data_IF_098841622629
#
_entry.id   IF_098841622629
#
_cell.length_a   1.000
_cell.length_b   1.000
_cell.length_c   1.000
_cell.angle_alpha   90.00
_cell.angle_beta   90.00
_cell.angle_gamma   90.00
#
_symmetry.space_group_name_H-M   'P 1'
#
loop_
_entity.id
_entity.type
_entity.pdbx_description
1 polymer ?
#
# COMPACT_ATOMS: atom_id res chain seq x y z
N UNK A 1 9.01 10.83 15.16
CA UNK A 1 7.91 10.85 13.93
C UNK A 1 6.72 10.28 14.61
N UNK A 2 5.70 10.90 14.46
CA UNK A 2 4.22 9.61 14.44
C UNK A 2 3.90 8.99 13.24
N UNK A 3 4.31 7.76 13.46
CA UNK A 3 4.39 6.86 12.32
C UNK A 3 5.21 5.56 12.17
N UNK A 4 4.72 4.66 11.53
CA UNK A 4 5.54 3.32 11.71
C UNK A 4 6.82 3.32 10.83
N UNK A 5 6.87 4.33 9.97
CA UNK A 5 8.51 4.33 8.81
C UNK A 5 7.80 5.68 8.10
N UNK A 6 8.91 6.10 7.37
CA UNK A 6 8.58 7.43 6.30
C UNK A 6 9.74 7.34 5.35
N UNK A 7 9.21 7.96 4.29
CA UNK A 7 10.41 7.95 3.12
C UNK A 7 10.25 9.38 2.71
N UNK A 8 11.48 9.77 2.43
CA UNK A 8 11.75 11.24 1.85
C UNK A 8 12.67 10.89 0.24
N UNK A 9 12.23 11.71 -0.49
CA UNK A 9 13.60 11.88 -2.17
C UNK A 9 13.65 13.47 -2.01
N UNK A 10 14.92 13.32 -1.16
CA UNK A 10 15.74 14.56 -0.85
C UNK A 10 16.29 14.65 -2.17
N UNK A 11 16.82 14.10 -3.50
CA UNK A 11 17.51 14.65 -4.59
C UNK A 11 16.80 13.57 -5.50
N UNK A 12 16.23 13.94 -6.42
CA UNK A 12 15.77 12.98 -8.02
C UNK A 12 16.49 11.73 -7.89
N UNK A 13 17.88 11.12 -7.29
CA UNK A 13 18.20 9.82 -7.39
C UNK A 13 18.62 9.67 -5.66
N UNK A 14 18.18 10.33 -4.76
CA UNK A 14 18.30 9.74 -3.50
C UNK A 14 16.87 9.33 -2.73
N UNK A 15 16.83 8.49 -2.13
CA UNK A 15 15.61 7.73 -1.03
C UNK A 15 15.92 7.88 0.01
N UNK A 16 15.60 8.54 0.96
CA UNK A 16 15.95 8.44 2.97
C UNK A 16 14.59 7.66 3.17
N UNK A 17 14.90 6.45 3.94
CA UNK A 17 13.77 4.97 4.33
C UNK A 17 14.04 5.81 5.77
N UNK A 18 13.47 5.95 6.92
CA UNK A 18 13.24 5.89 8.15
C UNK A 18 12.39 5.50 9.02
N UNK A 19 12.76 4.51 9.66
CA UNK A 19 11.74 3.48 10.42
C UNK A 19 12.10 3.80 11.76
N UNK A 20 10.64 3.33 12.57
CA UNK A 20 10.14 3.74 13.99
C UNK A 20 10.93 2.89 14.50
N UNK A 21 12.35 2.56 15.53
CA UNK A 21 12.52 1.66 16.13
C UNK A 21 12.09 1.51 17.57
N UNK A 22 11.23 1.83 17.74
CA UNK A 22 10.10 1.76 18.71
C UNK A 22 8.89 0.95 18.01
N UNK A 23 8.51 1.28 17.07
CA UNK A 23 7.52 0.09 16.23
C UNK A 23 8.51 -0.98 16.02
N UNK A 24 9.44 -1.28 15.74
CA UNK A 24 10.59 -2.53 15.64
C UNK A 24 10.63 -3.00 16.64
N UNK A 25 10.93 -2.78 17.98
CA UNK A 25 11.10 -3.54 19.37
C UNK A 25 9.67 -3.95 19.59
N UNK A 26 7.92 -2.84 19.20
CA UNK A 26 7.20 -3.83 19.67
C UNK A 26 6.91 -4.57 18.53
N UNK A 27 6.89 -4.76 17.04
CA UNK A 27 6.64 -5.82 16.67
C UNK A 27 7.58 -7.26 17.14
N UNK A 28 9.07 -7.02 17.05
CA UNK A 28 9.46 -8.44 17.73
C UNK A 28 9.38 -8.86 19.08
N UNK A 29 8.09 -7.64 20.03
CA UNK A 29 7.73 -8.24 20.95
C UNK A 29 6.97 -8.62 21.41
N UNK A 30 5.51 -8.39 19.90
CA UNK A 30 4.27 -8.75 19.98
C UNK A 30 4.02 -9.62 18.80
N UNK A 31 5.07 -10.37 18.02
CA UNK A 31 4.88 -11.01 17.19
C UNK A 31 4.70 -12.47 17.72
N UNK A 32 3.82 -13.35 17.10
CA UNK A 32 3.86 -15.39 17.73
C UNK A 32 5.50 -15.65 17.57
N UNK A 33 6.32 -15.34 16.19
CA UNK A 33 7.47 -16.01 15.59
C UNK A 33 8.41 -14.80 15.48
N UNK A 34 9.34 -14.92 15.68
CA UNK A 34 10.81 -13.59 15.04
C UNK A 34 10.32 -13.67 13.55
N UNK A 35 10.23 -15.10 12.90
CA UNK A 35 9.46 -15.00 10.97
C UNK A 35 8.67 -14.20 10.90
N UNK A 36 7.28 -13.93 11.72
CA UNK A 36 6.43 -13.07 11.25
C UNK A 36 6.66 -11.72 11.59
N UNK A 37 7.43 -11.15 12.32
CA UNK A 37 8.47 -10.16 12.82
C UNK A 37 9.07 -9.97 11.68
N UNK A 38 10.00 -10.61 10.96
CA UNK A 38 10.63 -10.18 9.55
C UNK A 38 9.82 -9.67 8.80
N UNK A 39 8.79 -10.62 8.42
CA UNK A 39 7.81 -10.36 7.50
C UNK A 39 7.01 -8.96 7.62
N UNK A 40 6.67 -8.67 9.04
CA UNK A 40 6.31 -7.44 9.28
C UNK A 40 7.08 -6.28 8.62
N UNK A 41 8.70 -6.24 8.93
CA UNK A 41 9.42 -5.28 8.87
C UNK A 41 9.71 -5.53 7.18
N UNK A 42 9.48 -6.60 6.36
CA UNK A 42 9.72 -6.70 5.35
C UNK A 42 8.69 -5.82 4.05
N UNK A 43 7.44 -6.29 5.04
CA UNK A 43 6.30 -5.80 4.61
C UNK A 43 6.30 -4.22 4.56
N UNK A 44 6.66 -3.42 5.31
CA UNK A 44 6.86 -1.83 5.60
C UNK A 44 7.64 -1.50 4.62
N UNK A 45 9.25 -1.77 4.62
CA UNK A 45 10.12 -2.06 3.96
C UNK A 45 9.76 -2.05 2.52
N UNK A 46 9.09 -2.78 1.78
CA UNK A 46 8.58 -2.92 0.67
C UNK A 46 7.59 -1.45 -0.25
N UNK A 47 6.26 -1.29 1.31
CA UNK A 47 6.03 -0.23 1.46
C UNK A 47 6.72 1.00 0.67
N UNK A 48 7.20 1.41 2.15
CA UNK A 48 8.65 2.56 1.84
C UNK A 48 9.35 2.72 0.82
N UNK A 49 9.84 0.98 0.08
CA UNK A 49 10.71 1.45 -1.38
C UNK A 49 9.65 1.88 -2.42
N UNK A 50 8.29 1.91 -1.97
CA UNK A 50 7.33 1.89 -3.95
C UNK A 50 7.51 3.28 -3.57
N UNK A 51 7.20 4.16 -2.20
CA UNK A 51 7.36 5.79 -2.19
C UNK A 51 8.50 6.32 -2.64
N UNK A 52 9.66 5.46 -2.47
CA UNK A 52 11.11 6.41 -3.03
C UNK A 52 11.12 6.05 -4.80
N UNK A 53 9.92 5.30 -5.10
CA UNK A 53 10.06 5.32 -7.14
C UNK A 53 8.81 5.71 -7.17
N UNK A 54 7.94 5.70 -6.77
CA UNK A 54 6.25 6.52 -6.56
C UNK A 54 6.09 7.78 -7.32
N UNK A 55 5.64 8.32 -8.64
CA UNK A 55 5.08 9.74 -8.69
C UNK A 55 4.22 10.22 -7.12
N UNK A 56 4.18 11.42 -7.50
CA UNK A 56 3.03 11.74 -6.59
C UNK A 56 2.17 13.12 -8.02
N UNK A 57 2.13 12.63 -8.45
CA UNK A 57 1.04 13.73 -9.49
C UNK A 57 1.64 15.12 -9.15
N UNK A 58 2.99 15.65 -9.25
CA UNK A 58 3.88 16.86 -8.86
C UNK A 58 2.62 17.28 -7.26
N UNK A 59 2.60 16.46 -6.70
CA UNK A 59 1.99 17.17 -5.47
C UNK A 59 0.41 17.14 -5.24
N UNK A 60 -0.34 16.52 -6.30
CA UNK A 60 -1.42 17.14 -6.69
C UNK A 60 -2.03 15.75 -6.15
N UNK A 61 -1.64 14.93 -6.21
CA UNK A 61 -2.31 13.31 -6.03
C UNK A 61 -2.66 12.78 -4.44
N UNK A 62 -4.11 12.27 -4.22
CA UNK A 62 -4.52 12.73 -2.83
C UNK A 62 -3.59 11.58 -2.24
N UNK A 63 -3.21 12.03 -1.02
CA UNK A 63 -2.11 11.08 -0.35
C UNK A 63 -2.81 9.56 0.00
N UNK A 64 -4.10 9.77 0.07
CA UNK A 64 -4.74 8.34 0.33
C UNK A 64 -4.44 6.97 -0.61
N UNK A 65 -4.33 7.84 -1.88
CA UNK A 65 -4.02 7.13 -3.57
C UNK A 65 -2.53 6.43 -3.16
N UNK A 66 -1.96 7.77 -2.81
CA UNK A 66 -0.13 6.96 -2.64
C UNK A 66 -0.18 6.05 -2.10
N UNK A 67 -0.44 5.89 -0.35
CA UNK A 67 -0.18 4.65 0.23
C UNK A 67 -1.24 3.96 -0.34
N UNK A 68 -2.31 3.90 -0.99
CA UNK A 68 -3.11 2.74 -1.24
C UNK A 68 -1.98 1.84 -2.14
N UNK A 69 -1.39 2.29 -3.67
CA UNK A 69 -0.06 2.08 -4.53
C UNK A 69 0.67 1.27 -3.49
N UNK A 70 1.27 1.93 -2.77
CA UNK A 70 2.23 0.73 -1.87
C UNK A 70 1.40 -0.08 -0.90
N UNK A 71 0.58 0.12 -0.16
CA UNK A 71 0.18 -1.22 0.19
C UNK A 71 -0.57 -2.37 -0.73
N UNK A 72 -1.10 -1.69 -2.19
CA UNK A 72 -1.30 -3.21 -2.64
C UNK A 72 -0.18 -3.38 -3.39
N UNK A 73 1.15 -2.82 -3.39
CA UNK A 73 2.44 -3.52 -3.99
C UNK A 73 3.10 -4.50 -2.57
N UNK A 74 3.07 -4.18 -1.56
CA UNK A 74 2.76 -5.35 -0.34
C UNK A 74 2.47 -6.22 -0.07
N UNK A 75 0.89 -6.21 -0.65
CA UNK A 75 -0.48 -7.34 -0.37
C UNK A 75 0.47 -8.47 -1.78
N UNK A 76 0.60 -7.73 -2.79
CA UNK A 76 0.76 -8.51 -4.08
C UNK A 76 2.34 -9.32 -4.19
N UNK A 77 3.21 -8.95 -3.27
CA UNK A 77 4.53 -9.12 -2.49
C UNK A 77 3.96 -10.47 -2.09
N UNK A 78 3.13 -10.58 -1.09
CA UNK A 78 2.97 -11.90 -0.28
C UNK A 78 3.13 -11.01 1.26
N UNK A 79 2.88 -9.84 1.67
CA UNK A 79 3.42 -9.81 2.93
C UNK A 79 2.25 -8.60 3.27
N UNK A 80 1.15 -8.72 3.41
CA UNK A 80 -0.11 -8.30 3.74
C UNK A 80 0.45 -7.41 5.23
N UNK A 81 -0.08 -6.36 5.83
CA UNK A 81 0.04 -6.17 7.13
C UNK A 81 -1.04 -6.92 7.86
N UNK A 82 -0.22 -7.70 9.10
CA UNK A 82 -0.88 -8.89 9.62
C UNK A 82 -2.51 -8.37 10.13
N UNK A 83 -2.69 -6.88 10.83
CA UNK A 83 -4.68 -7.00 10.88
C UNK A 83 -5.16 -6.88 9.61
N UNK A 84 -4.50 -6.65 8.08
CA UNK A 84 -5.27 -7.25 6.97
C UNK A 84 -5.72 -8.71 6.74
N UNK A 85 -7.34 -8.92 6.38
CA UNK A 85 -7.40 -9.79 6.60
C UNK A 85 -7.39 -10.32 4.95
N UNK A 86 -6.90 -11.70 4.74
CA UNK A 86 -6.68 -12.23 3.45
C UNK A 86 -8.12 -12.69 2.88
N UNK A 87 -8.11 -12.25 1.95
CA UNK A 87 -8.79 -13.36 0.51
C UNK A 87 -8.43 -11.92 -0.52
N UNK A 88 -7.41 -12.40 -1.47
CA UNK A 88 -7.61 -11.80 -2.61
C UNK A 88 -7.15 -12.95 -3.91
N UNK A 89 -8.23 -13.85 -4.46
CA UNK A 89 -7.86 -14.43 -5.42
C UNK A 89 -8.18 -13.86 -6.76
N UNK A 90 -7.16 -13.46 -7.30
CA UNK A 90 -6.54 -13.18 -9.12
C UNK A 90 -5.87 -12.36 -9.65
N UNK A 91 -5.37 -13.44 -10.87
CA UNK A 91 -3.91 -12.85 -11.04
C UNK A 91 -4.79 -11.93 -12.02
N UNK A 92 -4.32 -10.82 -11.91
CA UNK A 92 -4.56 -9.84 -13.37
C UNK A 92 -3.04 -9.32 -13.97
N UNK A 93 -2.45 -9.35 -15.16
CA UNK A 93 -1.97 -8.77 -15.51
C UNK A 93 -0.98 -7.30 -14.88
N UNK A 94 -0.58 -7.39 -13.51
CA UNK A 94 -0.26 -5.75 -12.97
C UNK A 94 0.38 -5.11 -12.95
N UNK A 95 1.65 -5.41 -13.50
CA UNK A 95 2.69 -5.22 -13.66
C UNK A 95 2.73 -3.70 -14.50
N UNK A 96 1.83 -3.99 -15.58
CA UNK A 96 1.60 -3.04 -16.86
C UNK A 96 1.00 -1.89 -16.20
N UNK A 97 0.14 -2.16 -14.91
CA UNK A 97 -1.18 -1.64 -14.57
C UNK A 97 -0.27 -0.27 -13.61
N UNK A 98 0.72 -1.01 -13.07
CA UNK A 98 1.26 -0.14 -11.83
C UNK A 98 2.73 0.57 -12.49
N UNK A 99 3.02 -0.01 -13.46
CA UNK A 99 4.08 0.95 -14.28
C UNK A 99 3.02 2.35 -14.86
N UNK A 100 2.38 1.50 -15.41
CA UNK A 100 1.93 2.47 -16.36
C UNK A 100 0.91 4.06 -15.15
N UNK A 101 0.73 3.70 -14.42
CA UNK A 101 0.10 4.45 -12.95
C UNK A 101 1.16 5.54 -12.68
N UNK A 102 2.64 4.47 -12.21
CA UNK A 102 3.53 5.30 -11.82
C UNK A 102 3.93 6.45 -12.93
N UNK A 103 4.33 5.82 -14.14
CA UNK A 103 4.40 6.57 -15.39
C UNK A 103 3.39 7.96 -15.43
N UNK A 104 2.44 8.22 -15.27
CA UNK A 104 1.58 9.00 -15.15
C UNK A 104 1.76 9.68 -14.44
N UNK A 105 2.22 9.62 -12.59
CA UNK A 105 2.02 9.91 -11.70
C UNK A 105 3.76 10.97 -11.77
N UNK A 106 4.58 10.18 -12.73
CA UNK A 106 5.99 10.99 -12.73
C UNK A 106 5.56 12.23 -13.85
N UNK A 107 4.70 11.97 -14.80
CA UNK A 107 4.98 12.57 -15.93
C UNK A 107 3.85 13.92 -16.14
N UNK A 108 2.51 13.37 -15.56
CA UNK A 108 1.16 14.29 -15.43
C UNK A 108 0.94 14.79 -14.40
N UNK A 109 0.14 15.60 -13.96
CA UNK A 109 -1.02 16.04 -12.87
C UNK A 109 -2.06 14.63 -12.60
N UNK A 110 -2.37 15.11 -11.65
CA UNK A 110 -3.33 14.21 -11.06
C UNK A 110 -4.90 14.67 -11.46
N UNK A 111 -5.42 13.73 -12.80
CA UNK A 111 -7.03 14.72 -12.97
C UNK A 111 -8.09 13.75 -12.94
N UNK A 112 -7.97 13.23 -11.12
CA UNK A 112 -9.21 12.64 -10.53
C UNK A 112 -9.18 11.00 -10.92
N UNK A 113 -10.07 10.87 -11.03
CA UNK A 113 -10.94 9.06 -11.10
C UNK A 113 -11.29 9.02 -12.67
N UNK A 114 -11.39 9.91 -13.53
CA UNK A 114 -10.90 9.51 -15.09
C UNK A 114 -9.47 9.02 -15.15
N UNK A 115 -8.31 9.48 -14.65
CA UNK A 115 -7.20 8.87 -14.78
C UNK A 115 -6.93 7.39 -14.82
N UNK A 116 -7.72 6.64 -13.14
CA UNK A 116 -7.62 5.80 -13.14
C UNK A 116 -8.81 4.42 -14.37
N UNK A 117 -9.97 5.12 -14.26
CA UNK A 117 -10.66 4.53 -15.51
C UNK A 117 -10.07 3.94 -16.83
N UNK A 118 -9.29 5.34 -17.59
CA UNK A 118 -8.80 5.37 -18.47
C UNK A 118 -7.38 3.89 -18.55
N UNK A 119 -7.37 3.55 -17.06
CA UNK A 119 -6.22 2.33 -17.23
C UNK A 119 -6.83 1.03 -16.83
N UNK A 120 -7.29 1.46 -15.76
CA UNK A 120 -8.13 -0.42 -15.03
C UNK A 120 -9.32 -0.81 -15.74
N UNK A 121 -10.22 0.50 -16.38
CA UNK A 121 -11.23 0.12 -17.00
C UNK A 121 -12.43 0.28 -15.87
N UNK A 122 -11.86 0.68 -14.65
CA UNK A 122 -12.96 0.30 -13.63
C UNK A 122 -13.18 1.66 -12.56
N UNK A 123 -14.06 2.06 -11.76
CA UNK A 123 -14.06 3.24 -11.30
C UNK A 123 -13.88 2.93 -10.12
N UNK A 124 -12.83 3.97 -9.17
CA UNK A 124 -11.93 3.51 -7.80
C UNK A 124 -13.08 3.26 -7.10
N UNK A 125 -14.17 3.72 -6.90
CA UNK A 125 -15.40 3.55 -6.32
C UNK A 125 -15.89 2.19 -6.19
N UNK A 126 -16.34 1.65 -7.65
CA UNK A 126 -16.13 0.17 -7.71
C UNK A 126 -15.86 -0.31 -6.87
N UNK A 127 -13.97 -0.69 -7.15
CA UNK A 127 -13.35 -1.16 -6.78
C UNK A 127 -13.10 -1.31 -4.70
N UNK A 128 -13.51 0.08 -4.54
CA UNK A 128 -13.42 0.65 -2.66
C UNK A 128 -14.94 0.03 -2.33
N UNK A 129 -15.85 -0.19 -3.48
CA UNK A 129 -16.81 -0.94 -2.75
C UNK A 129 -17.26 -2.06 -2.41
N UNK A 130 -16.26 -2.84 -3.50
CA UNK A 130 -16.10 -4.55 -3.18
C UNK A 130 -15.51 -5.08 -2.29
N UNK A 131 -14.74 -3.90 -2.01
CA UNK A 131 -13.33 -3.95 -0.80
C UNK A 131 -14.44 -4.00 0.64
N UNK A 132 -14.82 -2.69 0.72
CA UNK A 132 -16.02 -2.11 1.80
C UNK A 132 -16.95 -3.56 2.08
N UNK A 133 -17.27 -4.44 0.57
CA UNK A 133 -18.32 -5.25 0.84
C UNK A 133 -17.70 -6.47 1.65
N UNK A 134 -16.64 -6.60 1.32
CA UNK A 134 -15.83 -7.92 1.60
C UNK A 134 -15.37 -7.94 3.35
N UNK A 135 -15.27 -6.19 3.38
CA UNK A 135 -15.00 -6.16 5.14
C UNK A 135 -16.34 -6.13 6.06
N UNK A 136 -17.69 -5.41 5.61
CA UNK A 136 -19.09 -5.53 5.62
C UNK A 136 -19.44 -6.98 6.00
N UNK A 137 -19.08 -7.65 5.35
CA UNK A 137 -19.57 -9.35 5.25
C UNK A 137 -18.71 -9.90 6.60
N UNK A 138 -17.46 -9.42 6.82
CA UNK A 138 -17.07 -10.15 7.82
C UNK A 138 -17.03 -9.57 8.94
N UNK A 139 -18.36 -8.61 9.29
CA UNK A 139 -18.69 -8.32 10.66
C UNK A 139 -19.73 -8.83 10.70
N UNK A 140 -20.61 -9.56 10.09
CA UNK A 140 -21.96 -10.14 9.92
C UNK A 140 -21.46 -11.65 10.47
N UNK A 141 -20.64 -12.12 10.07
CA UNK A 141 -20.46 -13.91 10.27
C UNK A 141 -19.35 -13.89 11.79
N UNK A 142 -19.69 -12.77 12.66
CA UNK A 142 -19.42 -13.32 14.05
C UNK A 142 -17.72 -13.33 14.49
N UNK A 143 -16.36 -12.88 13.57
CA UNK A 143 -15.53 -12.43 13.71
C UNK A 143 -15.22 -12.85 15.35
N UNK A 144 -14.28 -13.39 16.05
CA UNK A 144 -13.97 -13.71 17.02
C UNK A 144 -13.08 -12.29 18.17
N UNK A 145 -13.79 -11.88 19.36
CA UNK A 145 -13.05 -10.78 19.67
C UNK A 145 -11.51 -11.07 20.16
N UNK A 146 -11.38 -9.49 20.54
CA UNK A 146 -9.14 -9.55 19.95
C UNK A 146 -8.75 -9.60 20.82
#
# INVERSE_FOLDING_TARGET
MPGVADTSNPTPTTATLRYSTLYLAHVFKTRATPADAVREFYGVLVHELVHAYQGNGNGTAPWAWIEGVADWVRLRAGLPAMHWRRKVEREVGWREVVQEMNRRLIMDEWRGEDMWVEQTGREACELWGEYCAYFGAMREEGGPEA
#
